data_IF_108388607637
#
_entry.id   IF_108388607637
#
_cell.length_a   1.000
_cell.length_b   1.000
_cell.length_c   1.000
_cell.angle_alpha   90.00
_cell.angle_beta   90.00
_cell.angle_gamma   90.00
#
_symmetry.space_group_name_H-M   'P 1'
#
loop_
_entity.id
_entity.type
_entity.pdbx_description
1 polymer ?
#
# COMPACT_ATOMS: atom_id res chain seq x y z
N UNK A 1 1.80 15.02 -30.18
CA UNK A 1 1.12 15.10 -29.26
C UNK A 1 1.82 14.14 -28.11
N UNK A 2 2.54 13.90 -26.98
CA UNK A 2 2.60 13.12 -25.90
C UNK A 2 1.17 12.81 -25.59
N UNK A 3 1.56 11.33 -25.11
CA UNK A 3 0.20 10.90 -24.83
C UNK A 3 0.07 10.83 -23.22
N UNK A 4 -0.63 11.47 -21.98
CA UNK A 4 -1.15 11.45 -21.01
C UNK A 4 -0.63 10.31 -20.35
N UNK A 5 0.24 10.38 -18.93
CA UNK A 5 1.26 9.14 -18.60
C UNK A 5 0.85 9.27 -17.08
N UNK A 6 0.78 8.45 -16.65
CA UNK A 6 0.61 8.71 -14.53
C UNK A 6 1.92 7.56 -14.57
N UNK A 7 2.75 8.80 -13.62
CA UNK A 7 3.83 8.25 -13.35
C UNK A 7 3.89 7.27 -11.84
N UNK A 8 5.01 6.42 -11.86
CA UNK A 8 5.24 5.77 -10.67
C UNK A 8 4.96 6.98 -9.53
N UNK A 9 5.96 8.17 -9.18
CA UNK A 9 6.16 9.15 -8.40
C UNK A 9 4.52 9.91 -7.81
N UNK A 10 3.86 10.11 -8.80
CA UNK A 10 2.52 10.42 -8.68
C UNK A 10 1.24 9.39 -8.42
N UNK A 11 1.89 8.14 -8.49
CA UNK A 11 1.08 6.98 -8.21
C UNK A 11 1.73 7.02 -6.36
N UNK A 12 2.67 6.89 -6.13
CA UNK A 12 3.28 6.87 -4.75
C UNK A 12 2.58 8.31 -3.80
N UNK A 13 2.63 9.65 -4.43
CA UNK A 13 2.19 10.57 -3.79
C UNK A 13 0.39 10.22 -3.35
N UNK A 14 0.00 9.98 -4.45
CA UNK A 14 -1.93 9.40 -3.91
C UNK A 14 -1.71 8.61 -2.71
N UNK A 15 -0.61 7.32 -3.19
CA UNK A 15 -0.76 6.22 -2.19
C UNK A 15 -0.60 6.80 -0.85
N UNK A 16 0.24 7.32 -0.73
CA UNK A 16 1.11 8.54 0.54
C UNK A 16 -0.32 9.27 1.32
N UNK A 17 -1.24 10.05 0.79
CA UNK A 17 -2.16 11.05 0.71
C UNK A 17 -2.91 10.03 1.15
N UNK A 18 -3.77 9.13 0.58
CA UNK A 18 -4.30 7.95 0.97
C UNK A 18 -3.90 7.33 2.08
N UNK A 19 -2.88 6.95 3.01
CA UNK A 19 -2.20 6.49 3.65
C UNK A 19 -2.43 7.08 4.82
N UNK A 20 -1.87 8.44 4.54
CA UNK A 20 -2.01 9.60 6.24
C UNK A 20 -3.18 9.78 6.40
N UNK A 21 -4.40 9.52 5.63
CA UNK A 21 -5.67 9.82 5.54
C UNK A 21 -6.52 8.55 6.51
N UNK A 22 -5.92 7.42 6.22
CA UNK A 22 -6.73 6.29 6.92
C UNK A 22 -5.68 6.38 8.12
N UNK A 23 -4.75 6.48 8.34
CA UNK A 23 -3.56 6.67 9.58
C UNK A 23 -4.60 7.29 10.47
N UNK A 24 -4.52 8.61 10.45
CA UNK A 24 -5.51 9.36 10.94
C UNK A 24 -6.94 8.70 11.66
N UNK A 25 -7.81 8.69 10.73
CA UNK A 25 -9.11 8.21 10.60
C UNK A 25 -8.84 6.93 12.45
N UNK A 26 -7.90 5.92 11.96
CA UNK A 26 -7.46 4.67 12.75
C UNK A 26 -7.27 5.41 14.31
N UNK A 27 -6.34 6.42 14.20
CA UNK A 27 -5.52 7.11 15.62
C UNK A 27 -6.54 7.73 16.08
N UNK A 28 -8.16 7.95 15.31
CA UNK A 28 -8.76 8.72 16.09
C UNK A 28 -10.36 7.55 16.55
N UNK A 29 -10.13 6.54 15.54
CA UNK A 29 -10.87 5.32 15.83
C UNK A 29 -10.35 4.02 15.82
N UNK A 30 -9.41 4.09 17.14
CA UNK A 30 -8.19 2.42 16.65
C UNK A 30 -9.65 1.20 16.90
N UNK A 31 -10.44 1.50 17.48
CA UNK A 31 -11.66 0.27 17.44
C UNK A 31 -11.78 -0.74 16.11
N UNK A 32 -11.32 0.41 14.95
CA UNK A 32 -11.32 -0.13 13.40
C UNK A 32 -10.44 -0.93 13.17
N UNK A 33 -9.27 -2.11 14.06
CA UNK A 33 -8.86 -2.34 13.81
C UNK A 33 -9.28 -4.04 14.08
N UNK A 34 -10.29 -3.94 15.60
CA UNK A 34 -10.80 -5.11 15.63
C UNK A 34 -12.14 -5.52 14.81
N UNK A 35 -12.22 -4.77 13.71
CA UNK A 35 -13.28 -5.04 13.06
C UNK A 35 -13.48 -6.10 12.44
N UNK A 36 -14.64 -7.21 12.04
CA UNK A 36 -14.46 -8.02 11.20
C UNK A 36 -14.51 -8.27 9.91
N UNK A 37 -13.17 -8.72 9.40
CA UNK A 37 -12.65 -8.56 8.15
C UNK A 37 -12.37 -9.60 7.11
N UNK A 38 -13.34 -9.70 6.09
CA UNK A 38 -13.60 -11.43 5.16
C UNK A 38 -12.84 -11.32 3.93
N UNK A 39 -12.06 -9.97 3.66
CA UNK A 39 -11.34 -9.95 2.89
C UNK A 39 -9.97 -10.36 2.64
N UNK A 40 -9.57 -11.05 1.69
CA UNK A 40 -8.34 -12.17 1.51
C UNK A 40 -8.56 -13.12 3.09
N UNK A 41 -9.58 -13.26 3.71
CA UNK A 41 -9.89 -14.45 4.67
C UNK A 41 -8.88 -13.89 6.18
N UNK A 42 -8.71 -12.25 6.24
CA UNK A 42 -7.80 -11.65 7.44
C UNK A 42 -8.31 -11.84 8.54
N UNK A 43 -9.54 -12.28 8.59
CA UNK A 43 -10.19 -12.02 10.01
C UNK A 43 -10.62 -10.68 10.58
N UNK A 44 -10.11 -9.83 10.48
CA UNK A 44 -9.68 -8.38 11.03
C UNK A 44 -9.09 -7.65 10.35
N UNK A 45 -9.48 -6.28 10.72
CA UNK A 45 -9.20 -5.08 9.63
C UNK A 45 -7.65 -4.61 9.73
N UNK A 46 -7.30 -5.03 11.36
CA UNK A 46 -5.73 -5.04 11.54
C UNK A 46 -5.09 -5.63 10.38
N UNK A 47 -5.42 -6.97 10.97
CA UNK A 47 -4.99 -8.40 9.55
C UNK A 47 -4.79 -7.94 8.09
N UNK A 48 -5.71 -6.95 7.65
CA UNK A 48 -5.80 -6.75 6.12
C UNK A 48 -5.10 -5.07 6.70
N UNK A 49 -4.66 -4.68 6.87
CA UNK A 49 -3.64 -3.21 7.14
C UNK A 49 -2.22 -4.07 7.29
N UNK A 50 -2.17 -5.02 7.94
CA UNK A 50 -0.72 -5.21 8.20
C UNK A 50 -0.43 -6.08 6.31
N UNK A 51 -1.29 -6.93 6.03
CA UNK A 51 -1.57 -7.19 4.75
C UNK A 51 -0.88 -6.33 3.63
N UNK A 52 -1.72 -5.10 3.57
CA UNK A 52 -1.94 -3.85 3.00
C UNK A 52 0.12 -3.88 2.97
N UNK A 53 0.53 -3.36 4.17
CA UNK A 53 1.88 -2.45 4.54
C UNK A 53 3.26 -3.94 4.37
N UNK A 54 2.72 -5.15 4.24
CA UNK A 54 3.45 -6.33 4.18
C UNK A 54 3.59 -6.36 2.94
N UNK A 55 2.96 -5.73 1.83
CA UNK A 55 2.96 -5.91 0.35
C UNK A 55 3.56 -5.16 -0.08
N UNK A 56 3.57 -4.06 0.61
CA UNK A 56 4.89 -2.56 0.28
C UNK A 56 6.13 -2.86 0.76
N UNK A 57 5.99 -3.37 2.08
CA UNK A 57 7.42 -3.45 2.27
C UNK A 57 8.79 -4.66 1.77
N UNK A 58 7.59 -5.63 1.32
CA UNK A 58 8.29 -6.88 1.17
C UNK A 58 8.78 -6.74 -0.46
N UNK A 59 7.87 -6.41 -1.23
CA UNK A 59 8.17 -5.83 -2.81
C UNK A 59 9.35 -4.54 -2.40
N UNK A 60 9.58 -3.58 -1.84
CA UNK A 60 10.23 -2.65 -1.43
C UNK A 60 12.26 -3.55 -0.94
N UNK A 61 11.75 -4.37 -0.42
CA UNK A 61 13.14 -5.07 -0.02
C UNK A 61 13.73 -5.77 -1.00
N UNK A 62 12.53 -6.70 -2.30
CA UNK A 62 13.21 -7.57 -3.24
C UNK A 62 13.24 -7.14 -4.27
N UNK A 63 12.57 -5.27 -4.67
CA UNK A 63 13.41 -4.48 -5.81
C UNK A 63 14.70 -4.13 -5.21
N UNK A 64 15.40 -3.83 -3.98
CA UNK A 64 16.72 -3.12 -3.63
C UNK A 64 17.37 -4.52 -3.04
N UNK A 65 16.97 -5.92 -3.58
CA UNK A 65 17.78 -6.72 -3.64
C UNK A 65 17.98 -7.35 -2.09
N UNK A 66 17.00 -7.12 -1.33
CA UNK A 66 17.16 -7.88 0.03
C UNK A 66 16.37 -9.03 0.06
N UNK A 67 16.47 -9.61 1.37
CA UNK A 67 15.38 -10.75 1.34
C UNK A 67 13.97 -10.14 1.65
N UNK A 68 13.20 -10.92 1.04
CA UNK A 68 11.69 -10.33 1.73
C UNK A 68 11.71 -10.38 3.44
N UNK A 69 11.33 -9.00 3.82
CA UNK A 69 10.68 -9.49 5.49
C UNK A 69 9.44 -10.24 6.11
N UNK A 70 9.73 -10.85 7.09
CA UNK A 70 8.69 -12.16 7.75
C UNK A 70 7.81 -11.27 7.75
N UNK A 71 6.77 -12.24 7.34
CA UNK A 71 5.11 -11.73 7.81
C UNK A 71 4.87 -11.17 9.27
N UNK A 72 5.52 -12.27 10.14
CA UNK A 72 5.30 -12.17 11.63
C UNK A 72 5.94 -11.23 11.83
N UNK A 73 6.80 -10.55 11.53
CA UNK A 73 7.47 -9.54 11.81
C UNK A 73 7.28 -8.14 11.62
N UNK A 74 5.73 -7.76 10.85
CA UNK A 74 5.42 -6.74 10.23
C UNK A 74 4.25 -6.57 11.31
N UNK A 75 4.38 -5.78 12.56
CA UNK A 75 3.15 -5.40 13.77
C UNK A 75 1.80 -4.55 12.82
N UNK A 76 0.85 -5.19 13.55
CA UNK A 76 -0.56 -4.68 13.20
C UNK A 76 -1.16 -4.02 14.24
N UNK A 77 -0.99 -4.21 15.28
CA UNK A 77 -1.38 -3.70 16.80
C UNK A 77 -2.00 -2.69 16.84
N UNK A 78 -1.73 -1.22 16.14
CA UNK A 78 -1.69 0.01 15.94
C UNK A 78 -1.68 0.66 14.85
N UNK A 79 -2.07 2.08 14.91
CA UNK A 79 -2.01 2.51 13.78
C UNK A 79 -1.05 3.15 13.10
N UNK A 80 0.08 3.68 14.41
CA UNK A 80 1.64 3.79 14.25
C UNK A 80 2.21 2.66 13.86
N UNK A 81 2.40 1.74 14.57
CA UNK A 81 3.10 0.80 14.27
C UNK A 81 2.79 0.15 12.72
N UNK A 82 1.69 0.24 12.39
CA UNK A 82 1.49 -0.66 10.78
C UNK A 82 2.03 0.79 10.13
N UNK A 83 1.61 1.84 10.36
CA UNK A 83 2.03 3.29 9.34
C UNK A 83 3.69 3.44 9.06
N UNK A 84 4.48 2.86 10.67
CA UNK A 84 5.49 2.80 10.42
C UNK A 84 6.27 1.84 9.26
N UNK A 85 5.46 1.06 8.76
CA UNK A 85 6.15 -0.02 8.05
C UNK A 85 5.64 0.16 6.96
N UNK A 86 4.85 1.10 6.54
CA UNK A 86 4.20 2.04 5.38
C UNK A 86 5.37 3.01 4.77
N UNK A 87 5.79 3.52 5.87
CA UNK A 87 6.75 4.69 5.48
C UNK A 87 7.96 4.30 5.36
N UNK A 88 8.75 3.19 5.77
CA UNK A 88 9.64 2.54 5.33
C UNK A 88 9.54 2.44 4.00
N UNK A 89 8.62 1.60 3.74
CA UNK A 89 8.39 0.88 2.15
C UNK A 89 8.66 2.09 1.35
N UNK A 90 8.07 3.28 1.91
CA UNK A 90 7.76 4.38 0.56
C UNK A 90 9.09 5.24 0.79
N UNK A 91 9.66 5.29 1.81
CA UNK A 91 11.25 5.53 1.55
C UNK A 91 12.00 4.56 0.86
N UNK A 92 11.88 3.70 0.59
CA UNK A 92 12.60 2.51 -0.12
C UNK A 92 12.36 2.73 -1.65
N UNK A 93 10.40 2.97 -1.71
CA UNK A 93 10.77 3.22 -3.42
C UNK A 93 11.12 4.71 -3.46
N UNK A 94 11.09 5.43 -3.03
CA UNK A 94 11.32 6.92 -3.24
C UNK A 94 13.39 6.82 -3.61
N UNK A 95 13.89 5.88 -2.80
CA UNK A 95 15.40 5.90 -2.96
C UNK A 95 15.28 5.20 -4.22
N UNK A 96 14.47 3.83 -4.61
CA UNK A 96 14.89 2.70 -5.98
C UNK A 96 14.46 4.12 -7.11
N UNK A 97 13.55 5.01 -7.00
CA UNK A 97 13.14 5.79 -8.53
C UNK A 97 13.88 6.80 -8.64
N UNK A 98 14.79 6.98 -7.39
CA UNK A 98 15.76 8.00 -7.75
C UNK A 98 17.34 7.43 -8.23
N UNK A 99 17.29 6.22 -8.35
CA UNK A 99 18.70 5.14 -9.05
C UNK A 99 18.10 5.52 -10.08
N UNK A 100 19.29 4.49 -10.91
CA UNK A 100 19.92 4.06 -11.95
C UNK A 100 19.10 3.01 -12.28
N UNK A 101 18.32 2.47 -11.64
CA UNK A 101 17.63 1.26 -11.26
C UNK A 101 16.92 0.67 -12.64
N UNK A 102 17.21 -0.55 -14.04
CA UNK A 102 16.20 -0.92 -14.69
C UNK A 102 14.98 -1.25 -14.30
N UNK A 103 14.01 -0.62 -14.87
CA UNK A 103 13.09 -0.64 -14.33
C UNK A 103 12.01 -2.42 -15.38
N UNK A 104 12.43 -2.12 -16.63
CA UNK A 104 12.08 -2.85 -17.58
C UNK A 104 12.93 -4.24 -17.34
N UNK A 105 13.96 -4.40 -16.97
CA UNK A 105 14.52 -5.32 -15.93
C UNK A 105 14.23 -6.50 -15.60
N UNK A 106 13.74 -7.83 -15.90
CA UNK A 106 13.43 -9.05 -14.96
C UNK A 106 14.63 -9.63 -14.16
N UNK A 107 13.55 -9.91 -12.88
CA UNK A 107 14.12 -10.87 -11.86
C UNK A 107 13.63 -11.68 -11.44
N UNK A 108 14.01 -12.31 -10.57
CA UNK A 108 13.16 -13.57 -9.84
C UNK A 108 12.84 -12.75 -8.41
N UNK A 109 11.59 -13.11 -7.93
CA UNK A 109 11.32 -12.75 -6.54
C UNK A 109 10.07 -13.47 -6.17
N UNK A 110 9.54 -13.55 -5.08
CA UNK A 110 8.70 -14.79 -4.45
C UNK A 110 7.31 -13.69 -3.83
N UNK A 111 6.50 -14.43 -4.50
CA UNK A 111 5.15 -14.03 -3.58
C UNK A 111 4.55 -15.13 -2.32
N UNK A 112 3.65 -14.69 -1.82
CA UNK A 112 3.56 -15.09 -0.64
C UNK A 112 2.45 -16.41 -1.08
N UNK A 113 1.90 -16.17 -2.13
CA UNK A 113 -0.06 -16.77 -2.57
C UNK A 113 1.08 -18.28 -3.87
N UNK A 114 2.09 -17.76 -4.52
CA UNK A 114 2.51 -18.07 -5.83
C UNK A 114 3.87 -18.70 -5.74
N UNK A 115 4.37 -18.43 -4.31
CA UNK A 115 6.00 -18.68 -4.64
C UNK A 115 6.79 -17.56 -5.75
N UNK A 116 8.08 -19.01 -6.28
CA UNK A 116 8.98 -17.87 -7.00
C UNK A 116 8.49 -17.41 -8.00
N UNK A 117 8.52 -16.73 -8.81
CA UNK A 117 8.11 -15.97 -9.56
C UNK A 117 9.25 -14.73 -10.90
N UNK A 118 8.87 -14.87 -11.68
CA UNK A 118 9.72 -13.36 -12.77
C UNK A 118 8.74 -12.53 -13.19
N UNK A 119 9.32 -11.53 -13.05
CA UNK A 119 8.68 -10.60 -14.05
C UNK A 119 9.67 -8.94 -13.88
N UNK A 120 8.90 -7.89 -14.33
CA UNK A 120 9.78 -6.51 -14.43
C UNK A 120 9.62 -5.98 -13.34
N UNK A 121 10.63 -5.23 -12.78
CA UNK A 121 10.49 -4.47 -11.86
C UNK A 121 9.79 -3.84 -11.61
N UNK A 122 8.95 -2.51 -12.80
CA UNK A 122 7.92 -1.96 -12.94
C UNK A 122 7.03 -2.45 -12.74
N UNK A 123 6.43 -3.79 -13.33
CA UNK A 123 5.37 -4.72 -12.80
C UNK A 123 5.04 -4.69 -11.30
N UNK A 124 5.94 -5.34 -10.74
CA UNK A 124 6.28 -5.31 -9.00
C UNK A 124 5.97 -4.01 -8.08
N UNK A 125 6.42 -3.18 -8.42
CA UNK A 125 6.46 -1.60 -8.18
C UNK A 125 4.79 -1.40 -8.13
N UNK A 126 4.50 -1.04 -9.82
CA UNK A 126 2.82 -0.73 -9.57
C UNK A 126 2.10 -1.57 -9.03
N UNK A 127 2.53 -2.78 -9.20
CA UNK A 127 1.33 -3.67 -8.32
C UNK A 127 0.87 -3.78 -6.82
N UNK A 128 2.31 -3.05 -6.08
CA UNK A 128 2.41 -2.67 -4.52
C UNK A 128 1.27 -1.86 -4.73
N UNK A 129 1.77 -1.07 -5.38
CA UNK A 129 1.42 0.43 -4.96
C UNK A 129 -0.13 0.38 -5.55
N UNK A 130 -0.33 -0.12 -6.29
CA UNK A 130 -2.24 -0.72 -7.05
C UNK A 130 -2.92 -1.34 -5.96
N UNK A 131 -2.47 -2.59 -5.46
CA UNK A 131 -2.52 -3.55 -4.33
C UNK A 131 -3.46 -2.43 -2.80
N UNK A 132 -2.14 -2.03 -2.53
CA UNK A 132 -2.86 -0.68 -1.36
C UNK A 132 -4.40 -0.36 -1.71
N UNK A 133 -4.48 0.64 -3.00
CA UNK A 133 -5.29 1.35 -3.29
C UNK A 133 -6.83 0.42 -3.21
N UNK A 134 -5.94 -0.52 -3.91
CA UNK A 134 -7.67 -1.65 -4.00
C UNK A 134 -8.34 -2.17 -2.88
N UNK A 135 -7.55 -2.43 -2.01
CA UNK A 135 -7.47 -2.79 -0.61
C UNK A 135 -8.09 -1.81 0.46
N UNK A 136 -7.74 -0.40 0.48
CA UNK A 136 -8.21 0.71 0.96
C UNK A 136 -9.63 1.09 0.47
N UNK A 137 -9.82 0.75 -0.58
CA UNK A 137 -11.35 1.17 -1.19
C UNK A 137 -12.28 -0.08 -0.78
N UNK A 138 -11.81 -1.24 -0.45
CA UNK A 138 -12.70 -2.29 0.30
C UNK A 138 -12.94 -2.29 1.26
N UNK A 139 -11.88 -1.57 1.78
CA UNK A 139 -11.97 -1.03 4.20
C UNK A 139 -12.52 0.15 3.58
N UNK A 140 -12.67 1.05 3.25
CA UNK A 140 -13.43 1.91 3.21
C UNK A 140 -15.37 1.87 3.08
N UNK A 141 -15.80 0.55 2.58
CA UNK A 141 -16.78 -0.20 2.47
C UNK A 141 -17.11 -1.08 3.57
N UNK A 142 -16.30 -1.17 3.95
CA UNK A 142 -16.10 -2.02 5.47
C UNK A 142 -16.18 -1.13 7.11
N UNK A 143 -15.69 -0.20 6.87
CA UNK A 143 -15.53 0.72 7.98
C UNK A 143 -17.23 1.65 8.11
N UNK A 144 -17.59 1.45 6.75
CA UNK A 144 -19.32 2.29 6.60
C UNK A 144 -20.22 1.73 7.34
N UNK A 145 -20.09 0.05 6.84
CA UNK A 145 -21.04 -1.08 7.48
C UNK A 145 -20.96 -0.85 8.96
N UNK A 146 -19.63 -0.59 9.42
CA UNK A 146 -19.77 -0.38 11.18
C UNK A 146 -20.17 1.62 11.56
N UNK A 147 -20.79 2.21 10.61
CA UNK A 147 -21.37 3.16 11.17
C UNK A 147 -20.11 4.57 10.94
N UNK A 148 -18.40 4.47 11.08
CA UNK A 148 -17.45 5.26 10.65
C UNK A 148 -17.37 5.37 8.80
N UNK A 149 -17.52 6.74 8.38
CA UNK A 149 -17.40 7.33 7.57
C UNK A 149 -16.26 8.22 7.37
N UNK A 150 -15.36 7.26 6.61
CA UNK A 150 -14.11 8.58 5.99
C UNK A 150 -14.63 9.78 5.52
N UNK A 151 -14.04 10.75 5.99
CA UNK A 151 -14.69 12.08 5.69
C UNK A 151 -14.06 12.60 4.43
N UNK A 152 -13.33 12.18 3.34
CA UNK A 152 -12.91 12.02 1.98
C UNK A 152 -13.29 11.56 1.21
N UNK A 153 -12.92 12.30 -0.03
CA UNK A 153 -12.68 10.98 -1.05
C UNK A 153 -11.27 10.26 -1.81
N UNK A 154 -11.53 9.14 -1.80
CA UNK A 154 -9.89 8.25 -2.01
C UNK A 154 -9.59 8.40 -3.84
N UNK A 155 -10.61 9.02 -4.69
CA UNK A 155 -10.53 8.85 -6.03
C UNK A 155 -9.06 9.71 -6.38
N UNK A 156 -7.90 9.58 -7.36
CA UNK A 156 -7.10 10.15 -8.22
C UNK A 156 -7.13 11.56 -8.20
N UNK A 157 -8.47 11.94 -8.71
CA UNK A 157 -9.06 13.44 -9.46
C UNK A 157 -8.91 13.98 -8.31
N UNK A 158 -8.92 13.85 -6.64
CA UNK A 158 -8.68 14.83 -5.43
C UNK A 158 -7.08 15.26 -5.83
N UNK A 159 -6.17 14.95 -6.43
CA UNK A 159 -4.93 15.09 -6.52
C UNK A 159 -4.59 16.02 -7.50
N UNK A 160 -5.43 16.59 -8.55
CA UNK A 160 -5.23 17.53 -9.48
C UNK A 160 -6.61 18.55 -9.50
N UNK A 161 -7.07 18.83 -8.97
CA UNK A 161 -8.79 19.71 -8.79
C UNK A 161 -8.32 20.75 -7.63
N UNK A 162 -9.00 21.99 -8.38
CA UNK A 162 -9.15 22.93 -7.39
C UNK A 162 -10.41 23.29 -7.36
N UNK A 163 -10.87 24.08 -6.24
CA UNK A 163 -12.39 25.07 -6.46
C UNK A 163 -12.23 26.06 -7.33
N UNK A 164 -12.85 26.25 -8.58
CA UNK A 164 -13.28 27.52 -9.42
C UNK A 164 -13.57 28.66 -8.89
#
# INVERSE_FOLDING_TARGET
MAEPVLSASEMLAWLNVTSAKWKALIEEHPEILGFPCDVMGTGTVGALLQHIVAVELRYADQLSGLPPTEYAQIPYDSAAAIYATHDRAMEMYRELLASDLDWEGRFDFVTRSMGPMRGTRKTILFHALLHAIRHYAQLATLVRKHGIKPGWQMDYLMMGIERA
#
